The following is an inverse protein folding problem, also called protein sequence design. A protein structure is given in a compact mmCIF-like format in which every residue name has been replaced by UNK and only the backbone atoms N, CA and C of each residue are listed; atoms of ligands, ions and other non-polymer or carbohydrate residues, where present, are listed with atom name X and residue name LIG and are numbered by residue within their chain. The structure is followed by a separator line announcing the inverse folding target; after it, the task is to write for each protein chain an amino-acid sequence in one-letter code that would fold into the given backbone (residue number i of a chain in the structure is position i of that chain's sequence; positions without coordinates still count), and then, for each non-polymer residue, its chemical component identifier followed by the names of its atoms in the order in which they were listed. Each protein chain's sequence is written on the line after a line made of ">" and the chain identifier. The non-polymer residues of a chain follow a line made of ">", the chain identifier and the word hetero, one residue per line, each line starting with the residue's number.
data_IF_509390684092
#
_entry.id   IF_509390684092
#
_cell.length_a   1.000
_cell.length_b   1.000
_cell.length_c   1.000
_cell.angle_alpha   90.00
_cell.angle_beta   90.00
_cell.angle_gamma   90.00
#
_symmetry.space_group_name_H-M   'P 1'
#
loop_
_entity.id
_entity.type
_entity.pdbx_description
1 polymer ?
#
# COMPACT_ATOMS: atom_id res chain seq x y z
N UNK A 1 18.14 32.19 62.28
CA UNK A 1 17.25 31.79 61.58
C UNK A 1 16.88 32.19 59.92
N UNK A 2 17.14 30.74 58.75
CA UNK A 2 16.38 30.41 57.61
C UNK A 2 15.82 31.43 57.21
N UNK A 3 16.21 31.51 55.64
CA UNK A 3 15.96 29.99 55.01
C UNK A 3 17.00 30.10 53.23
N UNK A 4 17.01 29.16 52.78
CA UNK A 4 18.14 28.81 51.23
C UNK A 4 16.59 28.33 50.53
N UNK A 5 16.77 29.22 49.23
CA UNK A 5 15.67 28.91 48.82
C UNK A 5 16.10 28.24 47.24
N UNK A 6 16.10 26.70 47.31
CA UNK A 6 16.77 25.94 46.14
C UNK A 6 15.76 25.94 45.01
N UNK A 7 15.78 27.07 44.06
CA UNK A 7 15.15 26.63 42.33
C UNK A 7 15.20 25.31 42.17
N UNK A 8 14.80 24.19 42.20
CA UNK A 8 14.87 23.27 41.02
C UNK A 8 14.21 23.47 39.66
N UNK A 9 14.98 23.01 38.92
CA UNK A 9 14.32 23.59 37.56
C UNK A 9 14.06 22.08 36.96
N UNK A 10 13.27 21.50 36.77
CA UNK A 10 12.34 20.36 36.14
C UNK A 10 12.85 20.31 35.07
N UNK A 11 13.62 19.91 34.29
CA UNK A 11 13.91 19.16 33.00
C UNK A 11 12.64 18.23 32.53
N UNK A 12 11.77 18.47 31.90
CA UNK A 12 11.21 17.67 31.58
C UNK A 12 11.66 16.96 29.79
N UNK A 13 12.42 16.40 30.17
CA UNK A 13 13.25 15.04 29.21
C UNK A 13 12.03 14.82 28.14
N UNK A 14 11.46 15.61 26.92
CA UNK A 14 10.87 14.96 26.11
C UNK A 14 11.68 13.56 25.38
N UNK A 15 11.33 12.10 25.43
CA UNK A 15 11.96 11.13 25.02
C UNK A 15 11.52 11.38 23.63
N UNK A 16 12.11 11.70 22.46
CA UNK A 16 11.56 11.05 21.20
C UNK A 16 11.22 9.69 21.08
N UNK A 17 10.49 9.68 20.42
CA UNK A 17 9.89 7.95 20.59
C UNK A 17 10.06 7.85 18.80
N UNK A 18 11.33 7.34 18.94
CA UNK A 18 12.25 6.80 17.64
C UNK A 18 11.20 6.01 17.13
N UNK A 19 10.66 5.94 15.75
CA UNK A 19 10.11 5.34 15.04
C UNK A 19 10.84 4.72 14.09
N UNK A 20 10.89 3.53 14.04
CA UNK A 20 11.80 2.26 14.07
C UNK A 20 11.20 2.00 12.22
N UNK A 21 9.87 1.90 12.67
CA UNK A 21 9.28 0.09 11.66
C UNK A 21 8.54 1.20 10.17
N UNK A 22 8.18 0.49 9.59
CA UNK A 22 7.47 0.68 8.29
C UNK A 22 5.75 0.68 8.17
N UNK A 23 5.12 1.18 7.41
CA UNK A 23 4.29 0.90 6.12
C UNK A 23 4.36 1.00 5.08
N UNK A 24 3.68 0.39 4.14
CA UNK A 24 3.08 0.63 2.65
C UNK A 24 1.92 1.88 2.40
N UNK A 25 2.62 2.61 1.98
CA UNK A 25 1.48 4.05 1.94
C UNK A 25 0.71 4.34 0.72
N UNK A 26 1.87 4.32 -0.68
CA UNK A 26 0.86 4.92 -1.81
C UNK A 26 1.81 3.60 -3.17
N UNK A 27 0.80 4.12 -3.95
CA UNK A 27 1.31 3.01 -5.18
C UNK A 27 1.33 4.33 -6.03
N UNK A 28 2.18 4.07 -6.97
CA UNK A 28 2.50 4.48 -8.28
C UNK A 28 2.63 3.24 -9.48
N UNK A 29 2.10 3.93 -10.97
CA UNK A 29 1.39 2.90 -11.82
C UNK A 29 2.38 4.05 -12.47
N UNK A 30 3.27 3.52 -13.67
CA UNK A 30 4.08 4.11 -14.56
C UNK A 30 4.70 5.57 -14.35
N UNK A 31 5.04 5.84 -12.72
CA UNK A 31 6.19 6.80 -12.58
C UNK A 31 4.56 7.79 -11.57
N UNK A 32 3.44 7.30 -12.03
CA UNK A 32 2.45 8.79 -11.65
C UNK A 32 2.00 7.71 -10.12
N UNK A 33 1.52 9.20 -8.93
CA UNK A 33 0.89 8.81 -7.46
C UNK A 33 -0.52 8.21 -8.03
N UNK A 34 -0.84 7.67 -7.45
CA UNK A 34 -2.54 7.03 -7.19
C UNK A 34 -3.19 7.75 -6.18
N UNK A 35 -2.16 8.26 -5.46
CA UNK A 35 -2.24 9.13 -4.00
C UNK A 35 -2.75 8.26 -2.85
N UNK A 36 -2.36 8.76 -1.52
CA UNK A 36 -1.93 7.93 -0.32
C UNK A 36 -3.25 7.24 0.05
N UNK A 37 -2.64 5.77 0.65
CA UNK A 37 -3.89 5.27 0.98
C UNK A 37 -4.69 4.58 -0.38
N UNK A 38 -4.74 5.08 -1.48
CA UNK A 38 -5.49 4.85 -2.63
C UNK A 38 -5.24 3.56 -3.12
N UNK A 39 -6.43 2.62 -3.52
CA UNK A 39 -6.25 1.37 -3.92
C UNK A 39 -5.52 0.64 -2.69
N UNK A 40 -4.67 0.98 -1.85
CA UNK A 40 -3.96 0.25 -0.55
C UNK A 40 -4.75 -0.06 0.52
N UNK A 41 -5.08 -1.55 0.67
CA UNK A 41 -5.53 -1.93 1.90
C UNK A 41 -4.43 -1.58 2.99
N UNK A 42 -4.76 -0.36 3.72
CA UNK A 42 -3.81 -0.12 5.28
C UNK A 42 -4.77 -0.51 6.16
N UNK A 43 -3.65 -0.26 7.06
CA UNK A 43 -4.38 -0.22 8.59
C UNK A 43 -4.96 1.10 8.87
N UNK A 44 -5.87 0.83 9.79
CA UNK A 44 -6.65 2.32 10.24
C UNK A 44 -5.86 2.92 11.80
N UNK A 45 -5.89 2.19 12.46
CA UNK A 45 -5.07 2.35 13.72
C UNK A 45 -3.42 3.37 13.55
N UNK A 46 -3.70 4.41 13.63
CA UNK A 46 -1.71 5.11 13.62
C UNK A 46 -1.12 4.67 14.41
N UNK A 47 -1.70 4.26 15.49
CA UNK A 47 -0.61 3.85 16.81
C UNK A 47 0.30 2.52 16.61
N UNK A 48 -0.56 1.84 15.67
CA UNK A 48 0.07 0.71 15.30
C UNK A 48 0.71 0.42 13.96
N UNK A 49 0.22 1.23 12.94
CA UNK A 49 0.09 1.30 11.72
C UNK A 49 1.28 0.61 10.74
N UNK A 50 2.80 0.97 12.01
CA UNK A 50 3.56 0.76 10.83
C UNK A 50 4.43 -0.58 11.93
N UNK A 51 4.00 -1.32 12.84
CA UNK A 51 4.53 -2.40 13.34
C UNK A 51 4.34 -3.48 12.93
N UNK A 52 5.61 -4.21 13.28
CA UNK A 52 5.49 -6.07 12.60
C UNK A 52 4.36 -6.00 12.27
N UNK A 53 3.87 -7.24 11.73
CA UNK A 53 2.87 -8.88 12.04
C UNK A 53 3.51 -9.16 12.93
N UNK A 54 2.46 -9.12 14.14
CA UNK A 54 2.56 -10.16 15.69
C UNK A 54 3.21 -11.36 15.19
N UNK A 55 2.31 -12.13 14.09
CA UNK A 55 2.24 -13.85 14.18
C UNK A 55 2.51 -14.38 12.31
N UNK A 56 3.38 -14.97 12.09
CA UNK A 56 3.84 -14.99 10.81
C UNK A 56 2.61 -16.42 10.05
N UNK A 57 1.45 -16.50 10.93
CA UNK A 57 0.97 -17.27 10.71
C UNK A 57 -0.74 -16.69 10.70
N UNK A 58 -0.84 -15.89 11.00
CA UNK A 58 -2.11 -14.92 11.37
C UNK A 58 -2.67 -14.65 9.76
N UNK A 59 -3.75 -14.15 9.97
CA UNK A 59 -4.11 -13.49 8.96
C UNK A 59 -3.80 -11.87 8.66
N UNK A 60 -2.95 -11.11 9.38
CA UNK A 60 -2.49 -9.88 9.23
C UNK A 60 -1.65 -10.35 8.14
N UNK A 61 -0.77 -11.78 7.69
CA UNK A 61 -0.24 -11.86 6.90
C UNK A 61 0.31 -11.95 5.61
N UNK A 62 -1.54 -11.73 5.40
CA UNK A 62 -2.15 -11.82 4.19
C UNK A 62 -1.65 -10.02 3.17
N UNK A 63 -2.38 -9.46 3.77
CA UNK A 63 -2.25 -7.73 3.62
C UNK A 63 -2.19 -7.04 4.28
N UNK A 64 -2.07 -7.27 5.72
CA UNK A 64 -1.72 -6.50 6.96
C UNK A 64 -2.68 -6.38 7.62
N UNK A 65 -2.71 -5.46 8.87
CA UNK A 65 -3.68 -5.09 9.69
C UNK A 65 -5.15 -4.67 9.46
N UNK A 66 -6.09 -5.23 9.15
CA UNK A 66 -7.68 -4.87 8.27
C UNK A 66 -7.48 -5.29 6.67
N UNK A 67 -6.23 -5.85 6.25
CA UNK A 67 -6.04 -5.85 5.10
C UNK A 67 -6.46 -6.83 4.40
N UNK A 68 -7.10 -7.62 4.88
CA UNK A 68 -7.81 -8.83 4.04
C UNK A 68 -9.65 -7.99 4.00
N UNK A 69 -10.00 -6.86 4.30
CA UNK A 69 -11.46 -6.21 3.37
C UNK A 69 -10.57 -5.31 2.38
N UNK A 70 -11.41 -5.27 1.40
CA UNK A 70 -11.29 -4.99 0.52
C UNK A 70 -11.09 -3.43 0.68
N UNK A 71 -10.92 -2.14 -0.30
CA UNK A 71 -10.59 -0.85 0.01
C UNK A 71 -12.08 -0.30 -1.34
N UNK A 72 -12.53 0.58 -1.17
CA UNK A 72 -13.54 1.01 -2.64
C UNK A 72 -12.95 1.16 -3.99
N UNK A 73 -11.66 1.53 -4.71
CA UNK A 73 -11.30 1.78 -5.40
C UNK A 73 -10.07 0.41 -6.02
N UNK A 74 -10.07 0.76 -7.60
CA UNK A 74 -9.00 -0.25 -7.83
C UNK A 74 -8.36 0.37 -8.88
N UNK A 75 -6.86 0.30 -8.71
CA UNK A 75 -6.60 1.22 -9.99
C UNK A 75 -5.94 0.49 -11.14
N UNK A 76 -5.68 1.15 -11.79
CA UNK A 76 -5.79 0.62 -13.57
C UNK A 76 -4.09 0.55 -13.85
N UNK A 77 -3.97 -0.82 -14.24
CA UNK A 77 -2.12 -0.84 -15.00
C UNK A 77 -2.92 -1.45 -15.88
N UNK A 78 -1.53 -1.69 -16.94
CA UNK A 78 -1.06 -2.89 -17.84
C UNK A 78 -0.29 -3.67 -17.76
N UNK A 79 -0.19 -4.75 -19.06
CA UNK A 79 0.92 -5.65 -18.86
C UNK A 79 2.06 -4.74 -18.78
N UNK A 80 3.41 -5.31 -18.22
CA UNK A 80 4.07 -4.03 -17.97
C UNK A 80 4.51 -3.50 -17.63
N UNK A 81 3.51 -2.99 -16.67
CA UNK A 81 3.21 -1.71 -16.01
C UNK A 81 4.44 -1.48 -14.92
N UNK A 82 5.13 -0.16 -14.75
CA UNK A 82 6.13 -0.36 -13.96
C UNK A 82 5.49 0.06 -12.64
N UNK A 83 4.99 -0.46 -11.48
CA UNK A 83 4.93 -0.92 -10.15
C UNK A 83 5.80 0.13 -8.74
N UNK A 84 5.94 1.44 -8.10
CA UNK A 84 6.35 1.06 -7.11
C UNK A 84 5.53 1.63 -6.08
N UNK A 85 5.99 0.62 -4.74
CA UNK A 85 4.89 0.64 -3.36
C UNK A 85 6.35 1.31 -2.80
N UNK A 86 5.62 2.50 -1.84
CA UNK A 86 6.28 3.62 -1.08
C UNK A 86 6.13 2.92 0.26
N UNK A 87 7.13 2.72 0.91
CA UNK A 87 6.92 2.49 2.40
C UNK A 87 7.96 3.65 3.23
N UNK A 88 6.43 4.07 4.31
CA UNK A 88 6.78 4.90 4.67
C UNK A 88 7.07 4.94 6.29
N UNK A 89 8.18 5.69 7.10
CA UNK A 89 8.54 5.61 8.79
C UNK A 89 7.05 6.15 9.04
N UNK A 90 7.50 7.22 8.77
CA UNK A 90 5.69 8.47 9.28
C UNK A 90 4.79 7.94 8.32
N UNK A 91 3.42 7.46 8.30
CA UNK A 91 2.69 7.46 7.23
C UNK A 91 2.16 8.62 6.88
N UNK A 92 2.11 9.51 7.40
CA UNK A 92 1.32 11.02 7.24
C UNK A 92 2.34 11.87 6.56
N UNK A 93 3.65 11.30 6.21
CA UNK A 93 4.55 12.08 5.95
C UNK A 93 5.04 13.29 6.86
N UNK A 94 4.98 13.23 8.04
CA UNK A 94 5.33 14.36 9.35
C UNK A 94 6.45 14.79 9.31
N UNK A 95 7.30 13.43 9.05
CA UNK A 95 8.94 13.28 8.69
C UNK A 95 9.24 12.27 7.42
N UNK A 96 10.61 12.59 7.01
CA UNK A 96 10.85 11.98 6.10
C UNK A 96 11.61 10.24 6.59
N UNK A 97 11.32 9.52 5.82
CA UNK A 97 12.13 7.58 6.39
C UNK A 97 11.14 6.83 5.68
N UNK A 98 11.87 5.51 5.33
CA UNK A 98 11.00 4.59 4.94
C UNK A 98 10.69 3.47 6.42
N UNK A 99 12.47 2.71 6.50
CA UNK A 99 12.28 1.79 7.55
C UNK A 99 13.94 2.28 7.99
N UNK A 100 14.36 1.84 9.20
CA UNK A 100 15.41 1.92 10.24
C UNK A 100 16.29 0.76 9.15
N UNK A 101 17.22 1.42 9.27
CA UNK A 101 18.81 0.75 8.63
C UNK A 101 19.22 -0.90 8.73
N UNK A 102 18.89 -0.90 10.41
CA UNK A 102 19.31 -1.81 11.14
C UNK A 102 18.70 -3.00 10.59
N UNK A 103 17.03 -2.98 10.05
CA UNK A 103 16.06 -4.13 9.68
C UNK A 103 16.46 -4.45 8.40
N UNK A 104 17.64 -5.06 8.43
CA UNK A 104 18.18 -5.89 7.35
C UNK A 104 17.52 -6.89 7.18
N UNK A 105 17.14 -7.31 5.53
CA UNK A 105 16.12 -8.63 5.27
C UNK A 105 15.85 -8.42 3.49
N UNK A 106 15.40 -9.46 2.85
CA UNK A 106 15.18 -9.64 1.95
C UNK A 106 13.71 -8.62 1.57
N UNK A 107 13.38 -8.65 0.24
CA UNK A 107 11.86 -8.11 -0.26
C UNK A 107 11.64 -9.28 -1.34
N UNK A 108 9.77 -9.11 -1.23
CA UNK A 108 9.42 -9.68 -2.34
C UNK A 108 8.09 -9.08 -2.46
N UNK A 109 7.74 -9.43 -3.94
CA UNK A 109 5.87 -8.89 -4.32
C UNK A 109 5.76 -10.04 -4.68
N UNK A 110 4.45 -10.42 -4.27
CA UNK A 110 3.35 -11.60 -4.78
C UNK A 110 2.11 -10.77 -5.49
N UNK A 111 1.26 -11.51 -6.69
CA UNK A 111 0.32 -11.42 -6.86
C UNK A 111 -0.61 -12.74 -6.62
N UNK A 112 -2.27 -12.04 -6.17
CA UNK A 112 -3.26 -13.18 -6.77
C UNK A 112 -4.34 -12.88 -7.62
N UNK A 113 -4.48 -13.29 -8.83
CA UNK A 113 -5.92 -12.92 -9.28
C UNK A 113 -6.92 -13.06 -8.39
N UNK A 114 -8.18 -12.62 -8.79
CA UNK A 114 -9.18 -12.84 -8.12
C UNK A 114 -10.28 -12.07 -9.13
N UNK A 115 -11.27 -12.93 -9.36
CA UNK A 115 -12.45 -12.51 -10.14
C UNK A 115 -13.86 -11.10 -9.98
N UNK A 116 -13.59 -10.87 -8.28
CA UNK A 116 -14.28 -9.91 -7.88
C UNK A 116 -13.77 -9.44 -6.74
N UNK A 117 -12.71 -8.30 -7.08
CA UNK A 117 -11.97 -7.60 -5.97
C UNK A 117 -12.82 -6.93 -4.75
N UNK A 118 -13.82 -6.84 -4.45
CA UNK A 118 -14.59 -6.35 -3.51
C UNK A 118 -14.89 -7.81 -2.91
N UNK A 119 -15.46 -8.67 -3.09
CA UNK A 119 -16.06 -9.90 -2.23
C UNK A 119 -14.76 -11.45 -2.18
N UNK A 120 -14.05 -11.37 -3.21
CA UNK A 120 -13.26 -12.60 -2.95
C UNK A 120 -12.34 -12.39 -1.85
N UNK A 121 -12.00 -13.59 -1.49
CA UNK A 121 -11.19 -13.60 -0.13
C UNK A 121 -9.34 -13.19 -0.33
N UNK A 122 -9.07 -12.06 -0.04
CA UNK A 122 -7.39 -12.32 -0.24
C UNK A 122 -6.75 -13.32 0.42
N UNK A 123 -7.27 -14.03 1.78
CA UNK A 123 -6.75 -15.24 2.12
C UNK A 123 -6.53 -16.58 1.18
N UNK A 124 -5.73 -17.31 2.01
CA UNK A 124 -5.62 -18.73 1.12
C UNK A 124 -5.10 -18.98 0.20
N UNK A 125 -5.26 -19.73 -1.10
CA UNK A 125 -4.61 -19.74 -1.77
C UNK A 125 -4.63 -18.97 -3.16
N UNK A 126 -3.31 -19.28 -4.17
CA UNK A 126 -3.39 -18.74 -5.66
C UNK A 126 -2.37 -17.54 -5.52
N UNK A 127 -1.63 -17.67 -4.68
CA UNK A 127 -0.75 -16.47 -4.46
C UNK A 127 0.44 -17.20 -5.16
N UNK A 128 1.15 -15.99 -6.25
CA UNK A 128 2.48 -16.47 -6.38
C UNK A 128 3.51 -15.22 -6.90
N UNK A 129 4.88 -15.54 -6.52
CA UNK A 129 5.66 -14.80 -6.09
C UNK A 129 6.46 -13.94 -7.40
N UNK A 130 6.46 -12.93 -8.17
CA UNK A 130 6.84 -11.92 -9.51
C UNK A 130 8.27 -11.07 -9.09
N UNK A 131 8.19 -11.40 -8.15
CA UNK A 131 10.07 -10.69 -7.73
C UNK A 131 10.48 -10.86 -6.16
N UNK A 132 11.30 -10.92 -6.26
CA UNK A 132 12.37 -10.71 -5.05
C UNK A 132 13.66 -10.26 -5.25
N UNK A 133 14.15 -9.76 -4.16
CA UNK A 133 15.30 -9.16 -3.48
C UNK A 133 16.00 -9.81 -2.24
N UNK A 134 16.98 -10.41 -2.03
CA UNK A 134 17.69 -11.03 -0.93
C UNK A 134 18.82 -10.40 -0.14
N UNK A 135 20.16 -11.13 -0.11
CA UNK A 135 21.44 -10.98 -0.32
C UNK A 135 22.60 -10.87 -1.08
N UNK A 136 23.21 -9.60 -1.69
CA UNK A 136 23.94 -9.78 -2.33
C UNK A 136 25.45 -10.01 -1.63
N UNK A 137 25.80 -10.95 -2.08
CA UNK A 137 27.56 -11.31 -1.52
C UNK A 137 28.52 -10.32 -2.21
N UNK A 138 28.18 -10.11 -3.39
CA UNK A 138 29.21 -8.98 -4.28
C UNK A 138 29.26 -7.73 -3.41
N UNK A 139 28.06 -6.92 -3.18
CA UNK A 139 27.46 -5.74 -2.95
C UNK A 139 27.34 -5.59 -1.79
N UNK A 140 27.22 -6.39 -0.47
CA UNK A 140 27.11 -6.56 0.48
C UNK A 140 26.03 -6.23 1.16
N UNK A 141 24.46 -6.28 0.37
CA UNK A 141 23.81 -4.97 0.29
C UNK A 141 22.49 -6.61 0.12
N UNK A 142 21.75 -5.92 1.55
CA UNK A 142 20.06 -6.37 1.34
C UNK A 142 19.15 -5.72 0.55
N UNK A 143 18.05 -6.02 0.33
CA UNK A 143 16.94 -5.35 -0.36
C UNK A 143 16.98 -4.22 0.40
N UNK A 144 16.78 -4.25 1.82
CA UNK A 144 16.39 -2.89 3.05
C UNK A 144 17.35 -1.92 2.72
N UNK A 145 18.56 -2.26 2.97
CA UNK A 145 19.30 -1.15 2.11
C UNK A 145 18.94 -0.65 0.90
N UNK A 146 19.00 -1.14 -0.13
CA UNK A 146 18.28 -0.52 -1.81
C UNK A 146 17.12 0.06 -1.11
N UNK A 147 16.30 -0.35 -0.06
CA UNK A 147 14.81 0.68 -0.26
C UNK A 147 15.19 1.92 0.60
N UNK A 148 16.07 1.79 1.73
CA UNK A 148 16.79 2.90 2.40
C UNK A 148 17.29 3.77 1.32
N UNK A 149 18.01 3.43 0.45
CA UNK A 149 19.13 4.14 -0.39
C UNK A 149 17.98 4.92 -1.30
N UNK A 150 16.25 4.11 -1.93
CA UNK A 150 15.93 4.91 -2.84
C UNK A 150 14.61 5.37 -1.94
N UNK A 151 14.62 5.64 -0.55
CA UNK A 151 13.92 6.65 0.31
C UNK A 151 12.68 5.93 0.16
N UNK A 152 12.09 4.30 0.22
CA UNK A 152 10.90 3.61 0.38
C UNK A 152 10.41 2.90 -0.88
N UNK A 153 11.09 3.59 -2.21
CA UNK A 153 10.49 3.20 -3.35
C UNK A 153 11.27 2.09 -3.94
N UNK A 154 10.21 1.00 -3.48
CA UNK A 154 10.43 -0.59 -4.54
C UNK A 154 9.72 -0.47 -5.42
N UNK A 155 10.58 -0.68 -6.60
CA UNK A 155 10.20 -0.97 -7.96
C UNK A 155 9.89 -1.97 -8.48
N UNK A 156 9.12 -2.78 -9.06
CA UNK A 156 9.01 -3.98 -9.69
C UNK A 156 7.85 -4.27 -11.29
N UNK A 157 8.26 -4.36 -12.58
CA UNK A 157 7.69 -4.27 -13.57
C UNK A 157 6.06 -5.76 -13.16
N UNK A 158 4.96 -5.40 -13.67
CA UNK A 158 4.20 -6.54 -14.03
C UNK A 158 4.94 -7.18 -14.71
N UNK A 159 4.58 -8.70 -14.97
CA UNK A 159 5.29 -9.87 -16.01
C UNK A 159 4.04 -9.68 -17.53
N UNK A 160 4.50 -10.01 -18.29
CA UNK A 160 4.48 -9.31 -19.54
C UNK A 160 3.13 -10.30 -20.29
N UNK A 161 2.84 -11.57 -19.80
CA UNK A 161 2.08 -12.93 -19.46
C UNK A 161 1.10 -12.92 -19.04
N UNK A 162 0.97 -11.79 -17.88
CA UNK A 162 -0.43 -11.79 -17.31
C UNK A 162 -1.73 -11.13 -17.53
N UNK A 163 -3.12 -12.58 -18.05
CA UNK A 163 -3.88 -12.08 -18.51
C UNK A 163 -4.65 -10.41 -18.14
N UNK A 164 -5.58 -10.30 -18.73
CA UNK A 164 -6.45 -9.09 -17.78
C UNK A 164 -7.08 -9.64 -16.58
N UNK A 165 -7.46 -8.80 -15.88
CA UNK A 165 -8.19 -9.45 -14.27
C UNK A 165 -7.61 -8.13 -13.32
N UNK A 166 -8.48 -8.35 -12.30
CA UNK A 166 -8.04 -8.08 -11.06
C UNK A 166 -7.19 -8.92 -10.24
N UNK A 167 -5.93 -8.15 -9.55
CA UNK A 167 -5.25 -8.49 -8.92
C UNK A 167 -5.17 -7.72 -7.47
N UNK A 168 -4.71 -8.42 -6.60
CA UNK A 168 -4.12 -8.53 -5.62
C UNK A 168 -2.47 -7.93 -5.48
N UNK A 169 -2.05 -7.15 -5.63
CA UNK A 169 -0.61 -7.21 -5.21
C UNK A 169 0.24 -6.90 -3.98
N UNK A 170 1.21 -7.54 -3.43
CA UNK A 170 1.59 -7.24 -2.09
C UNK A 170 2.87 -7.13 -1.94
N UNK A 171 3.67 -6.54 -1.87
CA UNK A 171 4.72 -6.35 -1.27
C UNK A 171 5.15 -6.62 -0.13
N UNK A 172 6.39 -7.42 0.49
CA UNK A 172 6.64 -7.72 1.87
C UNK A 172 8.10 -7.20 1.60
N UNK A 173 8.27 -6.81 2.76
CA UNK A 173 9.76 -6.65 3.80
C UNK A 173 9.61 -7.68 4.77
N UNK A 174 11.10 -8.13 4.63
CA UNK A 174 10.95 -9.30 6.22
C UNK A 174 12.75 -8.96 6.76
N UNK A 175 12.38 -8.03 7.85
CA UNK A 175 13.46 -7.70 8.72
C UNK A 175 13.75 -8.71 10.09
N UNK A 176 15.31 -8.81 9.81
CA UNK A 176 15.90 -10.35 10.29
C UNK A 176 16.50 -9.88 11.43
N UNK A 177 16.68 -8.80 11.63
CA UNK A 177 17.51 -8.33 12.92
C UNK A 177 17.45 -8.85 14.18
N UNK A 178 16.53 -9.66 14.51
CA UNK A 178 16.23 -10.39 15.79
C UNK A 178 15.65 -11.55 15.46
N UNK A 179 15.85 -12.08 14.62
CA UNK A 179 15.32 -13.61 13.68
C UNK A 179 16.16 -14.41 14.58
N UNK A 180 17.21 -14.83 14.16
CA UNK A 180 18.09 -15.76 15.03
C UNK A 180 18.28 -15.27 16.60
N UNK A 181 18.05 -14.29 17.48
CA UNK A 181 19.03 -14.19 18.71
C UNK A 181 17.44 -13.74 19.59
N UNK A 182 16.31 -13.27 18.93
CA UNK A 182 15.06 -13.83 19.81
C UNK A 182 13.96 -14.67 19.15
N UNK A 183 14.24 -15.37 18.00
CA UNK A 183 13.27 -15.62 17.49
C UNK A 183 12.08 -15.06 16.87
N UNK A 184 12.37 -13.90 15.97
CA UNK A 184 11.46 -12.51 16.01
C UNK A 184 11.90 -12.01 14.60
N UNK A 185 11.58 -12.98 13.66
CA UNK A 185 11.45 -12.34 12.20
C UNK A 185 10.36 -11.21 12.28
N UNK A 186 10.37 -9.99 11.31
CA UNK A 186 9.40 -8.96 11.41
C UNK A 186 9.22 -8.78 10.13
N UNK A 187 7.45 -8.80 9.83
CA UNK A 187 7.39 -8.98 8.24
C UNK A 187 6.34 -7.31 8.28
N UNK A 188 7.14 -6.50 7.46
CA UNK A 188 6.44 -5.66 6.93
C UNK A 188 5.33 -5.68 5.63
N UNK A 189 3.99 -5.76 5.29
CA UNK A 189 3.67 -6.06 3.92
C UNK A 189 2.42 -5.07 4.31
N UNK A 190 1.53 -5.02 2.91
CA UNK A 190 0.21 -4.63 2.63
C UNK A 190 -0.07 -5.05 1.32
N UNK A 191 -1.19 -5.05 0.49
CA UNK A 191 -1.85 -5.15 -0.55
C UNK A 191 -2.80 -3.91 -1.28
N UNK A 192 -2.37 -3.52 -2.72
CA UNK A 192 -2.48 -3.02 -3.22
C UNK A 192 -3.72 -3.77 -4.00
N UNK A 193 -5.18 -2.96 -4.91
CA UNK A 193 -5.96 -3.27 -5.55
C UNK A 193 -5.53 -2.91 -6.72
N UNK A 194 -5.30 -3.44 -8.10
CA UNK A 194 -5.19 -3.57 -9.65
C UNK A 194 -6.21 -4.18 -10.47
N UNK A 195 -6.47 -3.41 -11.12
CA UNK A 195 -7.04 -3.73 -12.41
C UNK A 195 -6.06 -3.87 -13.65
N UNK A 196 -5.49 -5.28 -14.14
CA UNK A 196 -4.70 -5.29 -15.49
C UNK A 196 -5.28 -5.18 -16.34
N UNK A 197 -5.20 -4.43 -17.62
CA UNK A 197 -5.39 -4.61 -18.96
C UNK A 197 -4.37 -4.95 -19.47
N UNK A 198 -4.99 -6.05 -20.50
CA UNK A 198 -3.79 -6.71 -21.03
C UNK A 198 -4.54 -7.71 -22.20
N UNK A 199 -3.88 -7.87 -23.37
CA UNK A 199 -4.31 -8.39 -24.78
C UNK A 199 -4.13 -10.11 -24.68
N UNK A 200 -3.24 -10.61 -23.48
CA UNK A 200 -3.09 -12.12 -23.07
C UNK A 200 -4.15 -12.56 -22.69
N UNK A 201 -4.42 -14.00 -23.34
CA UNK A 201 -5.85 -14.75 -23.66
C UNK A 201 -5.60 -15.85 -22.95
N UNK A 202 -6.43 -16.68 -22.08
CA UNK A 202 -6.47 -17.89 -21.78
C UNK A 202 -6.63 -17.23 -19.98
N UNK A 203 -6.77 -18.37 -19.74
CA UNK A 203 -6.57 -18.34 -18.50
C UNK A 203 -5.12 -18.53 -17.35
N UNK A 204 -4.97 -17.57 -16.32
CA UNK A 204 -3.56 -17.65 -15.77
C UNK A 204 -3.31 -19.05 -15.22
N UNK A 205 -2.41 -19.66 -15.33
CA UNK A 205 -1.96 -21.21 -15.12
C UNK A 205 -0.72 -20.88 -14.31
N UNK A 206 -0.57 -21.10 -13.20
CA UNK A 206 0.80 -20.98 -12.12
C UNK A 206 0.72 -22.16 -11.58
N UNK A 207 1.78 -23.11 -12.27
CA UNK A 207 2.35 -24.46 -12.19
C UNK A 207 2.79 -24.06 -9.83
N UNK A 208 1.88 -25.85 -10.00
CA UNK A 208 1.79 -25.86 -7.94
C UNK A 208 3.15 -25.52 -7.60
N UNK A 209 4.15 -25.78 -7.97
CA UNK A 209 5.38 -25.37 -7.10
C UNK A 209 5.75 -23.88 -6.98
N UNK A 210 5.08 -23.10 -7.65
CA UNK A 210 4.72 -21.41 -7.72
C UNK A 210 4.03 -20.71 -7.06
N UNK A 211 2.87 -21.67 -6.93
CA UNK A 211 1.97 -21.13 -5.67
C UNK A 211 2.15 -21.05 -4.04
N UNK A 212 1.45 -19.80 -3.77
CA UNK A 212 1.51 -20.12 -2.43
C UNK A 212 -0.01 -20.10 -1.65
N UNK A 213 -0.26 -20.46 -0.66
CA UNK A 213 -0.83 -20.31 0.34
C UNK A 213 -0.44 -19.20 1.32
N UNK A 214 -1.52 -18.12 1.50
CA UNK A 214 -1.39 -17.12 2.54
C UNK A 214 -2.44 -16.98 3.52
N UNK A 215 -2.43 -16.94 4.56
CA UNK A 215 -1.36 -17.37 5.76
C UNK A 215 -0.73 -19.15 5.49
N UNK A 216 0.51 -19.32 5.78
CA UNK A 216 0.42 -20.69 5.83
C UNK A 216 2.04 -21.25 4.79
N UNK A 217 2.54 -20.69 3.76
CA UNK A 217 3.63 -20.47 3.29
C UNK A 217 5.13 -20.58 4.01
N UNK A 218 5.38 -19.91 5.17
CA UNK A 218 6.25 -19.75 5.96
C UNK A 218 5.81 -20.51 7.58
N UNK A 219 6.59 -20.76 8.35
CA UNK A 219 6.16 -20.46 9.98
C UNK A 219 7.79 -20.19 10.70
N UNK A 220 8.15 -20.45 11.94
CA UNK A 220 9.04 -19.72 12.67
C UNK A 220 10.05 -20.38 12.37
N UNK A 221 9.85 -21.71 11.77
CA UNK A 221 11.14 -22.83 11.57
C UNK A 221 11.72 -22.27 9.89
N UNK A 222 11.10 -22.21 9.35
CA UNK A 222 11.60 -21.91 8.04
C UNK A 222 12.72 -21.08 8.14
N UNK A 223 13.75 -21.84 7.13
CA UNK A 223 15.11 -21.15 7.12
C UNK A 223 15.71 -19.84 6.77
N UNK A 224 15.00 -19.13 6.06
CA UNK A 224 15.39 -17.72 6.42
C UNK A 224 14.28 -16.91 7.54
N UNK A 225 13.29 -17.52 8.13
CA UNK A 225 13.31 -16.65 9.24
C UNK A 225 13.79 -16.94 10.40
N UNK A 226 14.62 -17.90 10.24
CA UNK A 226 15.59 -18.41 12.05
C UNK A 226 17.25 -17.94 11.10
N UNK A 227 17.42 -17.08 10.53
CA UNK A 227 19.30 -16.63 9.93
C UNK A 227 19.42 -15.05 10.53
N UNK A 228 20.73 -15.40 10.53
CA UNK A 228 21.79 -14.87 11.18
C UNK A 228 21.80 -13.68 10.20
N UNK A 229 21.95 -12.54 9.80
CA UNK A 229 22.31 -11.20 9.54
C UNK A 229 23.40 -11.01 9.31
N UNK A 230 24.04 -11.05 10.74
CA UNK A 230 25.41 -10.76 11.67
C UNK A 230 26.40 -11.66 11.08
N UNK A 231 26.17 -12.69 10.73
CA UNK A 231 27.49 -13.49 10.23
C UNK A 231 28.36 -12.68 9.64
N UNK A 232 29.91 -13.14 9.32
CA UNK A 232 30.66 -12.31 8.54
C UNK A 232 30.70 -13.12 7.36
N UNK A 233 30.43 -14.16 6.70
CA UNK A 233 30.70 -14.51 5.43
C UNK A 233 29.14 -14.79 4.77
N UNK A 234 28.28 -14.25 4.53
CA UNK A 234 26.77 -14.91 4.07
C UNK A 234 27.39 -15.36 2.25
N UNK A 235 27.20 -16.22 2.29
CA UNK A 235 27.24 -16.58 0.73
C UNK A 235 25.65 -16.29 -0.10
N UNK A 236 24.87 -17.22 1.13
CA UNK A 236 23.70 -17.35 0.60
C UNK A 236 22.58 -17.03 1.28
N UNK A 237 21.29 -16.42 1.08
CA UNK A 237 20.29 -16.25 1.65
C UNK A 237 19.05 -17.23 1.32
N UNK A 238 18.34 -18.04 2.21
CA UNK A 238 17.38 -18.62 1.41
C UNK A 238 15.88 -17.85 1.43
N UNK A 239 15.79 -17.43 0.53
CA UNK A 239 14.81 -16.58 0.60
C UNK A 239 13.31 -17.35 0.79
N UNK A 240 12.45 -16.86 1.78
CA UNK A 240 10.90 -17.84 1.79
C UNK A 240 9.89 -17.86 0.88
N UNK A 241 9.04 -18.47 0.84
CA UNK A 241 7.95 -19.12 -0.10
C UNK A 241 8.83 -19.69 -1.87
N UNK A 242 8.13 -19.56 -2.45
CA UNK A 242 7.90 -20.51 -3.94
C UNK A 242 9.34 -18.90 -4.82
N UNK A 243 9.62 -19.85 -5.57
CA UNK A 243 10.39 -19.47 -6.45
C UNK A 243 9.45 -18.46 -7.33
N UNK A 244 10.53 -17.10 -7.88
CA UNK A 244 9.46 -16.29 -8.66
C UNK A 244 9.34 -17.24 -9.89
N UNK A 245 8.11 -16.72 -10.44
CA UNK A 245 6.99 -17.09 -11.60
C UNK A 245 6.92 -15.61 -12.39
N UNK A 246 7.12 -15.99 -13.53
CA UNK A 246 6.74 -15.09 -14.47
C UNK A 246 6.23 -15.72 -15.51
N UNK A 247 5.06 -15.30 -15.65
CA UNK A 247 4.12 -16.01 -17.18
C UNK A 247 4.59 -15.77 -18.27
N UNK A 248 5.34 -16.69 -19.51
CA UNK A 248 5.24 -16.18 -20.94
C UNK A 248 4.26 -15.92 -21.43
N UNK A 249 4.95 -14.96 -22.63
CA UNK A 249 4.70 -14.20 -23.80
C UNK A 249 3.55 -15.45 -24.65
N UNK A 250 4.22 -16.82 -24.69
CA UNK A 250 4.38 -17.93 -25.33
C UNK A 250 3.06 -18.97 -25.46
N UNK A 251 1.81 -18.66 -24.42
CA UNK A 251 0.59 -18.96 -23.94
C UNK A 251 -0.47 -18.50 -24.86
N UNK A 252 -0.24 -17.73 -26.15
CA UNK A 252 -0.96 -17.91 -26.74
C UNK A 252 -1.65 -19.70 -27.58
N UNK A 253 -2.61 -19.72 -26.39
CA UNK A 253 -3.43 -21.23 -26.65
C UNK A 253 -4.16 -21.02 -27.91
N UNK A 254 -3.98 -21.74 -28.71
CA UNK A 254 -4.65 -22.27 -30.28
C UNK A 254 -5.51 -22.39 -30.14
N UNK A 255 -6.80 -21.68 -29.35
CA UNK A 255 -7.91 -22.28 -28.68
C UNK A 255 -8.61 -21.41 -27.86
N UNK A 256 -8.38 -19.97 -28.20
CA UNK A 256 -8.89 -18.82 -27.72
C UNK A 256 -9.83 -18.24 -28.99
N UNK A 257 -11.43 -18.53 -28.66
CA UNK A 257 -12.25 -17.57 -29.40
C UNK A 257 -11.50 -16.13 -29.57
N UNK A 258 -11.25 -15.60 -30.93
CA UNK A 258 -10.76 -14.47 -31.71
C UNK A 258 -11.62 -13.86 -31.56
N UNK A 259 -12.78 -13.17 -30.90
CA UNK A 259 -14.12 -12.90 -30.56
C UNK A 259 -14.31 -12.20 -29.22
N UNK A 260 -13.55 -12.87 -28.15
CA UNK A 260 -13.82 -12.81 -26.62
C UNK A 260 -13.18 -10.96 -26.98
N UNK A 261 -14.59 -10.29 -26.26
CA UNK A 261 -14.07 -8.88 -25.70
C UNK A 261 -12.95 -8.71 -24.81
N UNK A 262 -12.31 -7.87 -25.00
CA UNK A 262 -11.48 -7.10 -24.18
C UNK A 262 -11.99 -6.55 -22.40
N UNK A 263 -11.53 -7.86 -21.24
CA UNK A 263 -12.10 -7.54 -19.67
C UNK A 263 -12.08 -5.77 -19.88
N UNK A 264 -13.00 -5.06 -19.32
CA UNK A 264 -13.14 -4.08 -19.29
C UNK A 264 -12.80 -3.79 -17.24
N UNK A 265 -12.78 -2.76 -16.70
CA UNK A 265 -12.79 -2.61 -15.26
C UNK A 265 -14.11 -1.85 -14.90
N UNK A 266 -14.80 -2.57 -14.96
CA UNK A 266 -16.21 -2.74 -13.84
C UNK A 266 -16.50 -1.98 -12.38
N UNK A 267 -15.44 -3.31 -11.56
CA UNK A 267 -15.71 -2.35 -10.23
C UNK A 267 -14.03 -1.72 -9.47
N UNK A 268 -14.69 -1.25 -8.32
CA UNK A 268 -14.25 -0.06 -7.97
C UNK A 268 -13.33 1.24 -8.72
N UNK A 269 -13.96 1.60 -9.51
CA UNK A 269 -13.88 2.80 -10.25
C UNK A 269 -14.17 3.45 -9.28
N UNK A 270 -13.24 4.89 -9.82
CA UNK A 270 -13.57 6.11 -9.17
C UNK A 270 -14.94 6.72 -9.73
N UNK A 271 -15.92 7.21 -8.87
CA UNK A 271 -17.00 7.73 -9.52
C UNK A 271 -17.07 9.19 -10.40
N UNK A 272 -17.88 9.23 -11.58
CA UNK A 272 -17.69 9.97 -12.30
C UNK A 272 -18.14 11.51 -12.04
N UNK A 273 -18.68 11.71 -10.59
CA UNK A 273 -19.35 12.86 -9.94
C UNK A 273 -18.94 12.72 -8.72
N UNK A 274 -17.37 12.23 -8.69
CA UNK A 274 -16.18 12.19 -7.42
C UNK A 274 -15.61 13.53 -7.61
N UNK A 275 -16.04 14.90 -6.62
CA UNK A 275 -15.59 16.34 -7.09
C UNK A 275 -13.81 15.79 -6.25
N UNK A 276 -13.78 14.98 -5.28
CA UNK A 276 -12.71 15.37 -4.74
C UNK A 276 -12.03 13.98 -3.65
N UNK A 277 -10.79 13.43 -3.82
CA UNK A 277 -10.59 12.55 -3.15
C UNK A 277 -9.64 12.60 -2.08
N UNK A 278 -9.99 11.12 -1.30
CA UNK A 278 -8.90 11.20 -0.16
C UNK A 278 -9.03 9.68 0.35
N UNK A 279 -7.73 9.20 0.08
CA UNK A 279 -7.69 7.92 -0.23
C UNK A 279 -9.02 6.94 -0.62
N UNK A 280 -9.73 6.33 -0.44
CA UNK A 280 -10.58 5.22 -1.10
C UNK A 280 -12.00 5.90 -0.94
N UNK A 281 -11.72 7.41 -0.13
CA UNK A 281 -13.10 8.06 -0.21
C UNK A 281 -13.15 9.12 -0.71
N UNK A 282 -14.44 9.21 -1.85
CA UNK A 282 -14.91 9.91 -2.74
C UNK A 282 -15.75 11.48 -2.30
N UNK A 283 -15.48 12.64 -2.33
CA UNK A 283 -16.37 13.62 -1.84
C UNK A 283 -17.35 13.73 -2.97
N UNK A 284 -18.59 13.82 -2.54
CA UNK A 284 -19.64 13.98 -3.70
C UNK A 284 -20.38 15.73 -3.74
N UNK A 285 -20.69 15.55 -5.10
CA UNK A 285 -22.00 17.36 -4.59
C UNK A 285 -23.11 17.16 -3.79
N UNK A 286 -22.90 18.32 -3.20
CA UNK A 286 -24.39 18.91 -2.35
C UNK A 286 -25.46 18.93 -3.42
N UNK A 287 -26.41 18.46 -3.15
CA UNK A 287 -27.67 19.43 -3.72
C UNK A 287 -28.17 20.79 -3.85
N UNK A 288 -28.67 21.20 -5.03
CA UNK A 288 -28.79 22.46 -5.07
C UNK A 288 -29.50 23.16 -3.91
N UNK A 289 -29.98 24.08 -3.77
CA UNK A 289 -30.64 24.88 -2.72
C UNK A 289 -31.31 26.01 -3.10
N UNK A 290 -32.49 26.32 -3.15
CA UNK A 290 -33.17 27.74 -3.16
C UNK A 290 -33.99 28.09 -1.51
N UNK A 291 -33.81 27.57 -0.46
CA UNK A 291 -34.89 27.73 0.40
C UNK A 291 -33.77 27.35 1.57
N UNK A 292 -34.77 27.93 3.00
CA UNK A 292 -33.55 27.51 4.18
C UNK A 292 -33.53 26.05 4.34
N UNK A 293 -34.49 25.08 3.95
CA UNK A 293 -34.59 24.46 4.73
C UNK A 293 -33.34 23.04 3.66
N UNK A 294 -33.32 23.75 2.53
CA UNK A 294 -32.35 22.57 1.56
C UNK A 294 -31.22 23.47 1.74
N UNK A 295 -30.97 25.05 2.46
CA UNK A 295 -29.60 24.78 2.47
C UNK A 295 -28.59 23.79 3.84
N UNK A 296 -29.65 24.60 4.81
CA UNK A 296 -28.91 23.55 6.38
C UNK A 296 -29.13 21.72 5.68
N UNK A 297 -29.94 21.24 5.09
CA UNK A 297 -30.12 19.80 4.49
C UNK A 297 -28.64 19.81 3.92
N UNK A 298 -27.73 20.78 2.93
CA UNK A 298 -26.77 20.47 2.31
C UNK A 298 -25.31 20.65 2.95
N UNK A 299 -25.87 21.60 4.24
CA UNK A 299 -25.13 21.51 5.44
C UNK A 299 -24.62 20.39 6.05
N UNK A 300 -25.50 19.64 6.40
CA UNK A 300 -25.73 18.68 7.82
C UNK A 300 -24.96 17.54 6.14
N UNK A 301 -25.44 17.40 4.94
CA UNK A 301 -24.55 16.23 4.00
C UNK A 301 -23.24 16.95 3.92
N UNK A 302 -22.94 18.09 3.82
CA UNK A 302 -21.61 18.23 3.88
C UNK A 302 -20.81 17.59 4.75
N UNK A 303 -20.91 17.94 6.19
CA UNK A 303 -20.37 17.49 7.32
C UNK A 303 -20.74 16.06 7.39
N UNK A 304 -21.27 15.53 7.19
CA UNK A 304 -22.01 13.83 7.24
C UNK A 304 -20.56 13.35 6.53
N UNK A 305 -19.98 13.94 5.12
CA UNK A 305 -19.31 13.46 3.92
C UNK A 305 -18.51 13.62 4.30
N UNK A 306 -17.70 14.87 5.41
CA UNK A 306 -16.85 15.40 5.87
C UNK A 306 -16.33 14.25 7.44
N UNK A 307 -16.92 13.74 7.95
CA UNK A 307 -17.30 12.88 9.10
C UNK A 307 -16.59 11.37 8.35
N UNK A 308 -16.94 10.98 7.83
CA UNK A 308 -17.13 9.65 6.94
C UNK A 308 -15.80 9.38 6.27
N UNK A 309 -15.07 10.77 5.63
CA UNK A 309 -13.93 11.17 4.76
C UNK A 309 -12.86 10.75 6.16
N UNK A 310 -12.72 11.57 7.21
CA UNK A 310 -11.87 11.04 8.42
C UNK A 310 -12.00 9.78 8.98
N UNK A 311 -13.10 9.03 9.43
CA UNK A 311 -13.43 7.89 9.32
C UNK A 311 -12.91 6.91 9.03
N UNK A 312 -13.06 6.75 8.10
CA UNK A 312 -12.79 5.84 6.28
C UNK A 312 -10.79 6.48 6.03
N UNK A 313 -10.43 7.29 6.79
CA UNK A 313 -8.63 7.78 6.49
C UNK A 313 -8.32 6.45 6.81
N UNK A 314 -6.97 6.14 5.72
CA UNK A 314 -5.94 5.17 6.87
C UNK A 314 -5.07 6.41 7.26
N UNK A 315 -3.51 5.95 8.13
CA UNK A 315 -3.13 6.54 8.88
C UNK A 315 -2.05 8.13 7.79
N UNK A 316 -2.35 8.35 6.41
CA UNK A 316 -1.58 9.06 5.25
C UNK A 316 -1.94 10.39 6.31
N UNK A 317 -2.83 10.76 7.06
CA UNK A 317 -2.73 12.45 7.57
C UNK A 317 -4.46 12.40 7.04
N UNK A 318 -5.25 14.04 7.36
CA UNK A 318 -6.16 14.29 7.04
C UNK A 318 -6.21 15.36 6.38
N UNK A 319 -5.05 15.81 5.66
CA UNK A 319 -4.72 16.89 4.69
C UNK A 319 -6.37 17.51 3.53
N UNK A 320 -6.92 16.16 2.89
CA UNK A 320 -7.80 16.19 2.09
C UNK A 320 -9.20 16.24 2.15
N UNK A 321 -9.23 15.26 3.78
CA UNK A 321 -10.67 15.66 4.42
C UNK A 321 -10.64 17.15 5.05
N UNK A 322 -10.08 17.43 5.64
CA UNK A 322 -9.76 19.13 6.04
C UNK A 322 -10.21 20.20 4.84
N UNK A 323 -9.58 19.78 3.80
CA UNK A 323 -10.18 20.70 2.98
C UNK A 323 -11.60 20.21 2.74
N UNK A 324 -12.01 19.16 2.72
CA UNK A 324 -13.39 19.17 2.50
C UNK A 324 -14.63 19.81 3.34
N UNK A 325 -13.99 19.97 4.86
CA UNK A 325 -14.20 20.41 6.04
C UNK A 325 -14.47 21.91 5.66
N UNK A 326 -13.18 22.57 5.15
CA UNK A 326 -13.26 23.85 4.74
C UNK A 326 -14.58 24.53 3.81
N UNK A 327 -15.16 23.04 2.82
CA UNK A 327 -15.81 23.46 2.06
C UNK A 327 -16.97 23.28 2.92
N UNK A 328 -17.42 22.73 3.35
CA UNK A 328 -18.43 22.88 4.16
C UNK A 328 -18.80 24.00 4.91
N UNK A 329 -18.04 24.88 5.93
CA UNK A 329 -17.75 25.94 6.50
C UNK A 329 -18.19 27.12 5.53
N UNK A 330 -17.49 27.29 4.18
CA UNK A 330 -18.00 27.87 3.24
C UNK A 330 -19.71 27.78 2.81
N UNK A 331 -19.85 26.38 2.84
CA UNK A 331 -21.35 26.27 2.75
C UNK A 331 -22.38 26.84 3.87
N UNK A 332 -21.71 26.71 4.94
CA UNK A 332 -22.75 27.29 6.07
C UNK A 332 -22.73 28.99 6.20
N UNK A 333 -21.60 29.07 5.87
CA UNK A 333 -22.06 30.91 5.89
C UNK A 333 -23.14 31.50 4.88
N UNK A 334 -23.66 31.00 3.79
CA UNK A 334 -24.82 31.36 3.57
C UNK A 334 -26.15 31.47 4.03
N UNK A 335 -25.86 30.10 4.73
CA UNK A 335 -27.46 29.81 5.22
C UNK A 335 -27.45 30.54 6.58
N UNK A 336 -26.40 30.57 7.80
CA UNK A 336 -26.64 31.58 8.71
C UNK A 336 -26.97 33.02 8.54
N UNK A 337 -26.42 33.54 7.08
CA UNK A 337 -27.06 34.77 6.56
C UNK A 337 -27.94 34.98 5.72
N UNK A 338 -28.85 33.81 6.09
CA UNK A 338 -30.48 33.90 5.40
C UNK A 338 -30.43 33.59 3.67
N UNK A 339 -28.38 33.65 3.53
CA UNK A 339 -28.67 33.61 1.78
C UNK A 339 -29.24 32.19 1.38
N UNK A 340 -30.27 31.98 0.30
CA UNK A 340 -30.23 30.50 0.49
C UNK A 340 -30.32 29.85 -1.71
N UNK A 341 -29.37 30.91 -1.79
CA UNK A 341 -28.77 30.22 -3.03
C UNK A 341 -27.64 29.56 -3.26
N UNK A 342 -27.53 27.95 -3.62
CA UNK A 342 -26.34 27.73 -3.40
C UNK A 342 -26.51 26.05 -4.44
N UNK A 343 -25.41 24.95 -3.47
CA UNK A 343 -24.27 25.56 -3.39
C UNK A 343 -23.29 26.12 -4.04
N UNK A 344 -22.10 26.78 -3.40
CA UNK A 344 -21.01 27.11 -3.89
C UNK A 344 -20.25 26.05 -4.69
N UNK A 345 -19.77 26.25 -5.86
CA UNK A 345 -18.73 25.46 -6.48
C UNK A 345 -17.67 24.90 -5.45
N UNK A 346 -17.20 23.79 -5.97
CA UNK A 346 -16.21 23.30 -4.68
C UNK A 346 -15.00 23.20 -5.75
N UNK A 347 -13.98 24.07 -5.59
CA UNK A 347 -13.01 24.35 -5.99
C UNK A 347 -11.12 23.90 -5.71
N UNK A 348 -11.59 23.06 -4.58
CA UNK A 348 -10.12 22.79 -3.86
C UNK A 348 -9.79 21.69 -5.09
N UNK A 349 -8.30 21.22 -4.66
CA UNK A 349 -7.23 20.22 -5.59
C UNK A 349 -7.15 19.34 -4.96
N UNK A 350 -6.68 17.88 -4.98
CA UNK A 350 -6.19 17.37 -4.01
C UNK A 350 -5.00 17.52 -3.90
N UNK A 351 -4.91 17.73 -2.79
CA UNK A 351 -3.24 17.59 -2.01
C UNK A 351 -2.47 15.92 -2.26
N UNK A 352 -1.86 15.90 -3.31
CA UNK A 352 -0.97 14.54 -3.83
C UNK A 352 0.82 14.71 -2.63
N UNK A 353 1.01 13.78 -2.05
CA UNK A 353 2.76 14.24 -1.31
C UNK A 353 3.49 13.99 -2.90
N UNK A 354 4.36 14.77 -3.13
CA UNK A 354 5.64 14.35 -4.06
C UNK A 354 5.97 12.98 -3.37
N UNK A 355 6.34 12.34 -4.20
CA UNK A 355 7.69 11.35 -4.12
C UNK A 355 8.69 11.59 -3.19
N UNK A 356 9.33 11.26 -2.85
CA UNK A 356 10.50 11.24 -1.53
C UNK A 356 11.60 11.56 -1.73
N UNK A 357 11.94 10.72 -3.60
CA UNK A 357 12.48 11.12 -4.50
C UNK A 357 12.92 10.63 -5.50
N UNK A 358 13.51 10.35 -6.70
CA UNK A 358 13.46 9.49 -7.89
C UNK A 358 12.87 8.39 -7.99
N UNK A 359 11.76 8.31 -8.59
CA UNK A 359 11.06 6.64 -8.91
C UNK A 359 12.37 5.67 -9.63
N UNK A 360 12.60 4.47 -8.68
CA UNK A 360 13.55 4.13 -9.29
C UNK A 360 12.72 2.96 -10.67
N UNK A 361 13.87 2.58 -11.53
CA UNK A 361 13.49 1.97 -12.49
C UNK A 361 13.16 0.53 -11.40
N UNK A 362 12.77 -0.90 -12.53
CA UNK A 362 12.78 -1.84 -11.18
C UNK A 362 14.45 -2.24 -10.49
N UNK A 363 14.30 -2.36 -9.62
CA UNK A 363 15.69 -2.94 -8.52
C UNK A 363 16.58 -4.09 -9.14
N UNK A 364 16.40 -4.89 -9.74
CA UNK A 364 16.95 -6.00 -10.07
C UNK A 364 16.05 -6.75 -11.61
N UNK A 365 16.88 -7.37 -12.25
CA UNK A 365 16.40 -7.99 -13.21
C UNK A 365 15.81 -9.33 -13.60
N UNK A 366 14.73 -10.01 -12.37
CA UNK A 366 14.24 -10.99 -12.32
C UNK A 366 13.63 -11.44 -13.98
N UNK A 367 13.23 -10.80 -14.88
CA UNK A 367 12.64 -11.14 -15.93
C UNK A 367 13.68 -11.15 -17.11
N UNK A 368 15.46 -11.10 -16.83
CA UNK A 368 16.12 -11.84 -17.86
C UNK A 368 16.11 -12.81 -17.08
N UNK A 369 16.12 -14.20 -17.97
CA UNK A 369 16.81 -15.61 -17.54
C UNK A 369 18.11 -15.78 -17.86
N UNK A 370 18.66 -15.55 -16.68
CA UNK A 370 19.84 -16.36 -16.51
C UNK A 370 20.22 -17.89 -17.33
N UNK A 371 20.23 -17.72 -18.15
CA UNK A 371 20.50 -18.86 -19.12
C UNK A 371 22.28 -19.53 -18.32
N UNK A 372 21.64 -20.49 -17.55
CA UNK A 372 23.03 -20.94 -16.55
C UNK A 372 23.37 -22.41 -17.89
#
# INVERSE_FOLDING_TARGET
>A
MKAYTNARLLMLGLAALANAHTTFTTLYVDRKSQGDGTCVRMPYDGETATFPIKSVVSEDMVCGRNGTEPVPFVCPTKKGSLLTFEFRLWPDAQKPGSIDPGHLGPCAVYLKKVDNMLTDSASGDGWFKIWEDGYNPETQKWCVDTLVEKNGLLSVNLPQGLPAGYYLVRPEILALHWAAHRNDPQYYLGCAQIFLDSDVKGALDVPKEHLATIPGYVDLDTPGLTFDVYQDDIEYYPIPGPKVFTPDNSHLSANVDSKAEPMVQTVGLIPQDCLFKSANWCGKPMAPYSDSALCWEAVKNCYAQSKECKKSSPPVGLKNCDLWSAYCEKLDKPCTQNLFEGPPAFEAKEVVLPPPGELPAMWNNVFEKKEE
#
